data_IF_621251926898
#
_entry.id   IF_621251926898
#
_cell.length_a   1.000
_cell.length_b   1.000
_cell.length_c   1.000
_cell.angle_alpha   90.00
_cell.angle_beta   90.00
_cell.angle_gamma   90.00
#
_symmetry.space_group_name_H-M   'P 1'
#
loop_
_entity.id
_entity.type
_entity.pdbx_description
1 polymer ?
#
# COMPACT_ATOMS: atom_id res chain seq x y z
N UNK A 1 12.90 16.55 -17.45
CA UNK A 1 11.86 15.40 -18.39
C UNK A 1 12.42 14.14 -18.98
N UNK A 2 13.47 14.19 -19.81
CA UNK A 2 14.10 13.34 -20.48
C UNK A 2 14.44 12.08 -19.92
N UNK A 3 14.69 12.23 -18.40
CA UNK A 3 15.68 11.51 -17.64
C UNK A 3 14.51 10.94 -16.62
N UNK A 4 13.22 11.34 -16.51
CA UNK A 4 12.24 11.43 -15.39
C UNK A 4 11.32 10.18 -16.29
N UNK A 5 11.03 10.64 -17.83
CA UNK A 5 10.36 9.95 -18.44
C UNK A 5 11.15 8.09 -18.82
N UNK A 6 12.26 7.87 -18.39
CA UNK A 6 13.04 6.66 -18.16
C UNK A 6 13.07 5.87 -17.08
N UNK A 7 12.46 6.52 -16.12
CA UNK A 7 12.74 5.97 -14.85
C UNK A 7 13.61 6.40 -13.92
N UNK A 8 14.15 7.51 -13.61
CA UNK A 8 15.28 7.87 -13.11
C UNK A 8 16.14 7.84 -12.87
N UNK A 9 17.34 8.37 -11.93
CA UNK A 9 18.48 7.57 -11.77
C UNK A 9 19.24 7.79 -12.99
N UNK A 10 19.20 8.35 -14.04
CA UNK A 10 19.84 9.06 -15.15
C UNK A 10 19.70 9.82 -15.15
N UNK A 11 21.15 10.21 -16.20
CA UNK A 11 21.49 11.37 -16.26
C UNK A 11 21.64 11.86 -17.43
N UNK A 12 20.97 12.68 -18.10
CA UNK A 12 21.01 13.25 -19.52
C UNK A 12 21.64 14.22 -19.83
N UNK A 13 22.68 14.24 -21.04
CA UNK A 13 23.47 15.25 -21.52
C UNK A 13 23.02 15.66 -22.90
N UNK A 14 22.62 17.26 -22.90
CA UNK A 14 22.09 17.40 -23.66
C UNK A 14 23.49 18.75 -24.41
N UNK A 15 23.69 18.59 -25.16
CA UNK A 15 24.65 19.43 -26.37
C UNK A 15 23.60 20.01 -27.53
N UNK A 16 24.03 21.04 -28.39
CA UNK A 16 23.59 21.27 -29.23
C UNK A 16 23.67 20.26 -30.44
N UNK A 17 24.46 18.78 -30.80
CA UNK A 17 24.27 18.02 -31.50
C UNK A 17 24.36 16.83 -31.03
N UNK A 18 24.26 16.51 -29.80
CA UNK A 18 23.68 15.28 -29.48
C UNK A 18 23.42 15.24 -28.07
N UNK A 19 22.15 14.28 -27.47
CA UNK A 19 21.66 13.64 -26.87
C UNK A 19 22.21 12.19 -26.10
N UNK A 20 23.28 12.34 -24.53
CA UNK A 20 23.60 11.44 -23.99
C UNK A 20 23.16 11.04 -23.07
N UNK A 21 22.71 9.66 -22.53
CA UNK A 21 22.22 9.05 -21.47
C UNK A 21 23.51 8.21 -20.30
N UNK A 22 23.32 8.71 -19.17
CA UNK A 22 24.20 7.96 -18.72
C UNK A 22 23.18 7.49 -17.38
N UNK A 23 23.68 6.04 -16.91
CA UNK A 23 22.67 5.41 -15.93
C UNK A 23 21.53 5.30 -16.15
N UNK A 24 21.36 4.38 -15.16
CA UNK A 24 19.49 3.67 -15.25
C UNK A 24 19.85 2.22 -15.86
N UNK A 25 20.15 1.19 -14.82
CA UNK A 25 19.69 -0.10 -15.19
C UNK A 25 18.77 -0.62 -14.81
N UNK A 26 17.75 -0.27 -15.43
CA UNK A 26 16.49 -0.79 -15.04
C UNK A 26 16.42 -2.16 -14.66
N UNK A 27 16.97 -3.08 -15.15
CA UNK A 27 16.72 -4.94 -14.84
C UNK A 27 17.70 -4.94 -13.61
N UNK A 28 18.46 -4.58 -13.11
CA UNK A 28 19.20 -4.04 -11.75
C UNK A 28 18.33 -3.91 -11.13
N UNK A 29 17.60 -2.63 -11.03
CA UNK A 29 16.39 -2.01 -10.53
C UNK A 29 15.53 -3.07 -9.88
N UNK A 30 14.77 -3.74 -10.59
CA UNK A 30 13.47 -4.52 -10.82
C UNK A 30 13.99 -5.85 -10.09
N UNK A 31 15.27 -6.40 -10.27
CA UNK A 31 16.31 -7.36 -9.75
C UNK A 31 15.87 -6.69 -7.81
N UNK A 32 16.61 -5.89 -7.80
CA UNK A 32 16.64 -5.70 -6.02
C UNK A 32 15.14 -5.08 -5.76
N UNK A 33 14.17 -5.08 -6.59
CA UNK A 33 12.69 -4.45 -5.85
C UNK A 33 12.14 -5.74 -5.61
N UNK A 34 12.68 -6.94 -6.44
CA UNK A 34 11.75 -8.24 -6.46
C UNK A 34 12.16 -9.20 -5.08
N UNK A 35 13.87 -8.89 -5.08
CA UNK A 35 14.25 -9.39 -3.59
C UNK A 35 13.93 -9.05 -2.51
N UNK A 36 13.68 -7.48 -2.22
CA UNK A 36 13.41 -6.63 -1.51
C UNK A 36 12.38 -6.64 -1.36
N UNK A 37 11.06 -7.22 -2.00
CA UNK A 37 9.65 -7.26 -1.61
C UNK A 37 9.39 -8.57 -1.40
N UNK A 38 10.14 -9.51 -1.39
CA UNK A 38 10.37 -11.21 -0.67
C UNK A 38 10.28 -11.08 0.45
N UNK A 39 11.20 -10.30 0.82
CA UNK A 39 12.15 -10.36 2.22
C UNK A 39 11.21 -9.40 3.18
N UNK A 40 10.62 -8.10 2.65
CA UNK A 40 9.50 -7.82 3.11
C UNK A 40 8.32 -8.39 3.49
N UNK A 41 7.66 -9.24 2.21
CA UNK A 41 6.65 -10.51 2.66
C UNK A 41 6.75 -10.88 3.97
N UNK A 42 8.20 -11.96 3.81
CA UNK A 42 8.42 -12.48 5.09
C UNK A 42 8.58 -11.82 6.23
N UNK A 43 8.34 -11.10 6.37
CA UNK A 43 8.82 -10.10 7.29
C UNK A 43 7.17 -9.72 8.15
N UNK A 44 6.64 -9.06 7.07
CA UNK A 44 5.34 -9.18 7.27
C UNK A 44 4.47 -10.40 7.58
N UNK A 45 4.84 -11.14 7.15
CA UNK A 45 4.13 -12.60 6.98
C UNK A 45 4.10 -12.79 8.77
N UNK A 46 5.37 -12.61 9.57
CA UNK A 46 5.76 -12.93 10.56
C UNK A 46 5.18 -12.05 11.75
N UNK A 47 5.15 -10.86 11.13
CA UNK A 47 4.29 -9.71 12.14
C UNK A 47 2.65 -10.25 12.61
N UNK A 48 2.34 -10.66 11.20
CA UNK A 48 0.56 -10.92 10.94
C UNK A 48 0.40 -12.20 12.01
N UNK A 49 1.21 -13.22 11.50
CA UNK A 49 1.26 -14.23 12.41
C UNK A 49 1.77 -13.91 14.20
N UNK A 50 2.46 -12.88 14.78
CA UNK A 50 2.59 -12.70 16.17
C UNK A 50 1.41 -11.95 16.28
N UNK A 51 0.29 -11.28 15.36
CA UNK A 51 -0.39 -10.38 15.92
C UNK A 51 -1.79 -11.47 16.56
N UNK A 52 -2.70 -10.62 17.50
CA UNK A 52 -3.59 -10.96 17.93
C UNK A 52 -5.39 -10.64 16.37
N UNK A 53 -5.20 -9.25 16.27
CA UNK A 53 -5.62 -8.79 14.95
C UNK A 53 -5.00 -7.83 14.13
N UNK A 54 -5.43 -7.35 12.93
CA UNK A 54 -5.01 -6.43 12.45
C UNK A 54 -5.51 -5.18 12.24
N UNK A 55 -5.24 -3.89 11.71
CA UNK A 55 -6.07 -2.78 11.67
C UNK A 55 -4.95 -2.61 10.73
N UNK A 56 -5.85 -2.19 9.35
CA UNK A 56 -5.53 -1.26 7.98
C UNK A 56 -5.76 0.14 7.96
N UNK A 57 -5.09 1.07 7.82
CA UNK A 57 -5.46 2.52 7.72
C UNK A 57 -4.42 2.91 6.96
N UNK A 58 -5.28 3.75 5.68
CA UNK A 58 -4.87 5.06 4.51
C UNK A 58 -4.34 6.34 5.18
N UNK A 59 -4.60 7.39 4.17
CA UNK A 59 -4.83 8.70 4.55
C UNK A 59 -6.21 9.04 4.71
N UNK A 60 -6.21 10.33 5.02
CA UNK A 60 -7.31 11.12 5.77
C UNK A 60 -8.82 11.47 4.64
N UNK A 61 -8.01 11.15 3.12
CA UNK A 61 -9.26 10.80 2.11
C UNK A 61 -8.95 10.12 1.25
N UNK A 62 -9.09 8.76 1.60
CA UNK A 62 -8.48 7.57 0.72
C UNK A 62 -9.09 7.48 -0.65
N UNK A 63 -8.32 7.77 -1.32
CA UNK A 63 -8.83 7.19 -3.04
C UNK A 63 -8.61 5.76 -3.33
N UNK A 64 -8.55 5.64 -4.38
CA UNK A 64 -8.77 4.30 -5.46
C UNK A 64 -7.60 3.63 -5.09
N UNK A 65 -6.10 3.81 -5.05
CA UNK A 65 -5.14 3.33 -4.79
C UNK A 65 -4.64 3.14 -2.73
N UNK A 66 -5.16 3.71 -2.02
CA UNK A 66 -5.12 3.99 -0.48
C UNK A 66 -6.16 2.72 -0.30
N UNK A 67 -6.89 2.70 -0.65
CA UNK A 67 -8.49 1.47 -0.66
C UNK A 67 -8.39 0.26 -1.34
N UNK A 68 -7.79 0.20 -2.24
CA UNK A 68 -7.54 -1.09 -2.89
C UNK A 68 -6.44 -1.69 -2.77
N UNK A 69 -5.23 -1.00 -1.84
CA UNK A 69 -4.46 -1.52 -1.65
C UNK A 69 -4.96 -2.09 -0.08
N UNK A 70 -6.27 -1.28 0.68
CA UNK A 70 -6.17 -1.99 2.06
C UNK A 70 -7.19 -3.76 1.83
N UNK A 71 -8.01 -2.82 0.65
CA UNK A 71 -8.49 -4.48 0.80
C UNK A 71 -8.19 -5.79 -0.16
N UNK A 72 -6.66 -5.43 -0.82
CA UNK A 72 -5.59 -6.72 -1.39
C UNK A 72 -5.17 -7.01 -0.08
N UNK A 73 -4.82 -6.36 0.86
CA UNK A 73 -4.05 -6.66 2.51
C UNK A 73 -4.96 -7.18 2.77
N UNK A 74 -6.03 -6.56 3.21
CA UNK A 74 -6.94 -7.45 3.92
C UNK A 74 -6.99 -9.07 3.35
N UNK A 75 -7.72 -9.09 2.03
CA UNK A 75 -8.07 -10.18 1.23
C UNK A 75 -7.04 -11.58 1.28
N UNK A 76 -5.18 -10.83 1.44
CA UNK A 76 -4.34 -11.67 2.15
C UNK A 76 -3.77 -12.66 3.28
N UNK A 77 -4.22 -10.94 4.55
CA UNK A 77 -4.45 -11.53 5.78
C UNK A 77 -5.72 -12.62 6.12
N UNK A 78 -6.62 -12.74 5.78
CA UNK A 78 -7.94 -13.25 5.71
C UNK A 78 -7.39 -14.59 5.14
N UNK A 79 -7.09 -15.16 4.25
CA UNK A 79 -6.33 -16.20 3.64
C UNK A 79 -4.92 -16.89 4.91
N UNK A 80 -4.55 -16.11 5.70
CA UNK A 80 -3.28 -16.51 6.47
C UNK A 80 -4.53 -16.61 7.72
N UNK A 81 -5.64 -16.80 7.92
CA UNK A 81 -6.33 -17.42 9.05
C UNK A 81 -6.61 -16.04 9.86
N UNK A 82 -6.26 -14.69 9.69
CA UNK A 82 -5.92 -13.69 10.80
C UNK A 82 -7.00 -12.78 11.18
N UNK A 83 -7.53 -12.48 11.64
CA UNK A 83 -8.67 -11.21 11.70
C UNK A 83 -7.97 -9.92 11.52
N UNK A 84 -8.70 -9.23 10.50
CA UNK A 84 -8.33 -7.67 10.03
C UNK A 84 -9.37 -6.75 9.69
N UNK A 85 -9.43 -5.88 9.67
CA UNK A 85 -10.21 -4.73 9.40
C UNK A 85 -9.28 -3.30 8.68
N UNK A 86 -10.18 -3.00 8.10
CA UNK A 86 -9.87 -1.32 7.46
C UNK A 86 -10.92 -0.20 8.16
N UNK A 87 -9.87 0.47 8.53
CA UNK A 87 -10.28 1.73 9.39
C UNK A 87 -11.08 3.10 8.43
N UNK A 88 -12.32 3.42 8.16
CA UNK A 88 -12.92 4.56 7.72
C UNK A 88 -14.25 4.78 8.02
N UNK A 89 -13.58 5.94 8.11
CA UNK A 89 -14.86 6.65 9.72
C UNK A 89 -16.06 8.06 8.60
N UNK A 90 -15.62 8.22 7.55
CA UNK A 90 -16.78 8.80 6.24
C UNK A 90 -16.93 7.96 5.43
N UNK A 91 -17.58 8.62 4.58
CA UNK A 91 -18.46 8.14 3.29
C UNK A 91 -17.49 8.96 2.39
N UNK A 92 -17.14 8.44 1.77
CA UNK A 92 -15.77 9.21 0.91
C UNK A 92 -16.10 8.87 -0.69
N UNK A 93 -16.36 9.86 -1.59
CA UNK A 93 -17.15 10.25 -2.63
C UNK A 93 -16.48 9.41 -4.04
N UNK A 94 -14.74 9.72 -3.55
CA UNK A 94 -13.98 8.87 -4.44
C UNK A 94 -14.17 7.53 -5.01
N UNK A 95 -14.48 7.06 -3.61
CA UNK A 95 -14.20 4.95 -3.81
C UNK A 95 -15.61 4.54 -2.96
N UNK A 96 -17.00 5.59 -3.52
CA UNK A 96 -17.77 5.52 -3.26
C UNK A 96 -18.93 4.16 -3.41
N UNK A 97 -18.65 4.03 -5.17
CA UNK A 97 -19.16 3.34 -6.11
C UNK A 97 -18.11 1.52 -5.89
N UNK A 98 -17.02 1.83 -5.29
CA UNK A 98 -16.41 0.62 -5.14
C UNK A 98 -16.66 -0.04 -3.67
N UNK A 99 -16.64 0.65 -2.68
CA UNK A 99 -17.34 0.38 -1.33
C UNK A 99 -19.02 -0.25 -1.58
N UNK A 100 -19.76 0.55 -2.54
CA UNK A 100 -21.28 -0.29 -2.35
C UNK A 100 -20.81 -1.32 -2.87
N UNK A 101 -20.68 -1.71 -3.98
CA UNK A 101 -20.69 -2.64 -4.66
C UNK A 101 -19.37 -3.88 -3.45
N UNK A 102 -18.54 -3.85 -2.64
CA UNK A 102 -18.08 -4.43 -1.55
C UNK A 102 -19.18 -4.91 -0.57
N UNK A 103 -20.03 -3.66 -0.07
CA UNK A 103 -21.13 -3.75 0.70
C UNK A 103 -22.21 -4.62 -0.08
N UNK A 104 -22.26 -4.93 -1.17
CA UNK A 104 -23.50 -5.59 -1.79
C UNK A 104 -23.07 -6.86 -1.21
N UNK A 105 -22.02 -7.93 -1.00
CA UNK A 105 -21.27 -8.63 -1.02
C UNK A 105 -20.72 -9.38 0.66
N UNK A 106 -21.82 -10.32 1.09
CA UNK A 106 -21.69 -10.47 2.40
C UNK A 106 -20.15 -11.27 3.05
N UNK A 107 -19.87 -11.53 2.37
CA UNK A 107 -17.81 -11.83 2.29
C UNK A 107 -17.36 -10.43 3.09
N UNK A 108 -18.11 -9.31 2.74
CA UNK A 108 -17.13 -8.33 3.59
C UNK A 108 -18.16 -7.46 4.80
N UNK A 109 -18.84 -8.17 4.81
CA UNK A 109 -19.62 -7.48 6.00
C UNK A 109 -19.01 -6.66 7.18
N UNK A 110 -17.62 -7.31 7.44
CA UNK A 110 -16.30 -7.05 8.48
C UNK A 110 -15.30 -6.65 8.59
N UNK A 111 -15.85 -5.93 6.87
CA UNK A 111 -14.10 -5.44 6.23
C UNK A 111 -14.51 -4.12 6.89
N UNK A 112 -15.07 -3.29 7.25
CA UNK A 112 -15.16 -1.62 7.61
C UNK A 112 -15.15 -1.72 8.95
N UNK A 113 -14.71 -0.78 9.29
CA UNK A 113 -14.83 -0.49 11.04
C UNK A 113 -14.67 0.95 11.01
N UNK A 114 -15.26 1.91 12.33
CA UNK A 114 -14.71 2.73 12.43
C UNK A 114 -13.65 3.45 13.58
N UNK A 115 -13.65 4.51 13.85
CA UNK A 115 -11.54 4.62 14.26
C UNK A 115 -12.37 4.22 15.91
N UNK A 116 -13.89 4.21 16.43
CA UNK A 116 -13.97 4.67 17.79
C UNK A 116 -14.14 2.63 18.00
N UNK A 117 -14.23 1.90 16.57
CA UNK A 117 -14.71 0.72 16.71
C UNK A 117 -13.40 -0.20 16.72
N UNK A 118 -12.25 1.09 15.98
CA UNK A 118 -11.06 0.07 16.07
C UNK A 118 -10.43 0.53 17.45
N UNK A 119 -10.51 1.34 18.34
CA UNK A 119 -9.88 1.91 19.35
C UNK A 119 -10.48 0.80 20.76
N UNK A 120 -11.54 0.51 20.53
CA UNK A 120 -12.41 -1.04 21.68
C UNK A 120 -11.01 -2.21 20.98
N UNK A 121 -10.71 -2.35 20.14
CA UNK A 121 -10.27 -3.62 19.79
C UNK A 121 -9.14 -3.45 19.82
N UNK A 122 -8.08 -2.44 20.00
CA UNK A 122 -7.11 -2.32 20.27
C UNK A 122 -6.31 -3.29 21.61
N UNK A 123 -5.03 -3.38 21.70
CA UNK A 123 -4.43 -4.54 22.29
C UNK A 123 -2.77 -4.70 22.62
N UNK A 124 -2.05 -5.33 23.20
CA UNK A 124 -0.60 -5.26 23.11
C UNK A 124 -0.18 -5.86 21.83
N UNK A 125 -1.34 -6.48 21.38
CA UNK A 125 -0.54 -7.42 20.05
C UNK A 125 -1.03 -7.10 18.99
N UNK A 126 -2.23 -5.99 18.52
CA UNK A 126 -2.65 -5.05 17.60
C UNK A 126 -1.26 -4.68 16.47
N UNK A 127 -1.49 -4.98 14.93
CA UNK A 127 -0.57 -4.42 14.02
C UNK A 127 -1.67 -3.81 13.81
N UNK A 128 -1.06 -2.26 13.37
CA UNK A 128 -1.22 -1.32 12.48
C UNK A 128 -0.78 -1.58 11.01
N UNK A 129 -1.01 -1.76 10.13
CA UNK A 129 -0.73 -1.52 8.52
C UNK A 129 -1.25 -0.30 8.33
N UNK A 130 -0.14 0.50 7.96
CA UNK A 130 -0.56 2.05 7.00
C UNK A 130 -0.34 1.77 5.96
N UNK A 131 -1.12 2.31 5.05
CA UNK A 131 -1.20 1.61 3.41
C UNK A 131 -1.21 3.49 3.17
N UNK A 132 -0.16 3.85 1.75
CA UNK A 132 -0.22 4.53 0.87
C UNK A 132 0.11 6.19 1.76
N UNK A 133 0.41 5.95 2.91
CA UNK A 133 0.40 7.29 3.50
C UNK A 133 1.74 7.01 4.47
N UNK A 134 2.40 7.75 4.53
CA UNK A 134 3.76 7.89 5.49
C UNK A 134 3.75 9.06 6.64
N UNK A 135 3.27 10.30 5.81
CA UNK A 135 3.00 11.14 6.81
C UNK A 135 2.28 11.49 8.07
N UNK A 136 2.48 11.91 8.97
CA UNK A 136 1.88 12.75 9.95
C UNK A 136 0.38 13.31 10.07
N UNK A 137 0.75 14.10 8.87
CA UNK A 137 -0.20 15.59 8.66
C UNK A 137 -1.32 14.50 7.69
N UNK A 138 -0.96 13.62 7.16
CA UNK A 138 -2.31 12.74 6.42
C UNK A 138 -2.58 11.59 6.60
N UNK A 139 -1.66 11.10 7.59
CA UNK A 139 -2.92 9.72 8.22
C UNK A 139 -4.43 9.82 8.19
N UNK A 140 -5.25 8.93 8.30
CA UNK A 140 -6.31 8.98 8.56
C UNK A 140 -6.79 9.49 9.96
N UNK A 141 -6.19 8.65 11.23
CA UNK A 141 -6.01 9.01 12.57
C UNK A 141 -5.08 8.56 13.35
N UNK A 142 -4.52 9.64 13.69
CA UNK A 142 -3.28 10.18 13.68
C UNK A 142 -2.91 9.39 15.43
N UNK A 143 -3.92 9.53 16.51
CA UNK A 143 -4.49 8.87 17.46
C UNK A 143 -4.02 7.42 17.61
N UNK A 144 -4.80 7.02 16.69
CA UNK A 144 -4.87 5.07 16.35
C UNK A 144 -3.50 5.03 16.23
N UNK A 145 -2.31 5.79 15.23
CA UNK A 145 -1.33 5.32 14.89
C UNK A 145 -0.12 5.78 15.52
N UNK A 146 -0.43 6.44 16.58
CA UNK A 146 0.57 6.87 17.70
C UNK A 146 0.63 5.57 18.86
N UNK A 147 -0.82 5.05 19.14
CA UNK A 147 -1.74 4.34 20.38
C UNK A 147 -0.74 2.90 19.94
N UNK A 148 -0.63 2.47 18.92
CA UNK A 148 -0.38 1.37 18.39
C UNK A 148 1.33 0.73 18.31
N UNK A 149 2.19 0.37 19.03
CA UNK A 149 3.33 0.61 18.83
C UNK A 149 4.06 -0.11 17.51
N UNK A 150 3.18 -1.56 17.57
CA UNK A 150 3.20 -2.73 16.41
C UNK A 150 2.51 -1.95 15.07
N UNK A 151 3.70 -1.50 14.54
CA UNK A 151 3.25 -0.74 13.21
C UNK A 151 4.39 -0.92 11.86
N UNK A 152 3.41 -0.75 10.50
CA UNK A 152 4.07 -1.22 9.18
C UNK A 152 3.76 -0.29 9.04
N UNK A 153 4.68 0.04 7.71
CA UNK A 153 3.94 1.36 6.71
C UNK A 153 4.11 0.55 5.51
N UNK A 154 3.62 0.93 4.40
CA UNK A 154 3.70 0.44 2.99
C UNK A 154 3.20 1.56 2.33
N UNK A 155 4.37 2.36 1.32
CA UNK A 155 3.84 3.82 0.84
C UNK A 155 5.12 3.91 -0.68
N UNK A 156 4.54 4.62 -1.53
CA UNK A 156 5.24 4.73 -2.93
C UNK A 156 5.10 6.54 -3.03
N UNK A 157 4.87 7.19 -2.08
CA UNK A 157 5.35 8.70 -2.00
C UNK A 157 7.08 8.79 -1.57
N UNK A 158 7.17 10.23 -2.13
CA UNK A 158 8.47 10.87 -1.81
C UNK A 158 8.24 11.08 -0.38
N UNK A 159 9.67 10.82 0.04
CA UNK A 159 10.08 10.81 1.45
C UNK A 159 9.27 12.36 2.07
N UNK A 160 8.86 12.51 3.19
CA UNK A 160 8.67 13.86 3.76
C UNK A 160 9.43 13.81 5.61
N UNK A 161 9.45 14.75 5.37
CA UNK A 161 10.16 15.09 6.98
C UNK A 161 9.44 14.85 8.39
N UNK A 162 8.06 14.83 7.73
CA UNK A 162 7.31 14.38 8.95
C UNK A 162 6.82 13.14 9.17
N UNK A 163 7.23 12.13 8.85
CA UNK A 163 7.38 10.84 8.85
C UNK A 163 6.49 10.23 10.39
N UNK A 164 5.97 9.51 10.26
CA UNK A 164 5.28 8.24 11.56
C UNK A 164 6.65 7.11 11.91
N UNK A 165 7.04 8.08 13.21
CA UNK A 165 7.88 7.00 13.82
C UNK A 165 7.40 5.94 14.45
N UNK A 166 8.51 5.12 14.98
CA UNK A 166 8.40 3.64 15.32
C UNK A 166 7.87 2.67 14.89
N UNK A 167 7.27 2.86 13.55
CA UNK A 167 7.31 1.96 12.72
C UNK A 167 8.61 0.24 12.50
N UNK A 168 7.54 -0.91 13.13
CA UNK A 168 8.56 -2.13 12.98
C UNK A 168 9.02 -2.14 11.83
N UNK A 169 8.17 -1.76 10.84
CA UNK A 169 8.95 -2.18 9.33
C UNK A 169 8.25 -0.71 8.27
N UNK A 170 9.40 -0.34 8.07
CA UNK A 170 9.08 0.67 6.53
C UNK A 170 9.50 0.30 5.21
N UNK A 171 8.39 0.42 4.37
CA UNK A 171 8.22 -0.45 3.07
C UNK A 171 8.52 1.10 2.23
N UNK A 172 9.02 1.84 2.02
CA UNK A 172 8.38 2.65 0.79
C UNK A 172 9.30 2.82 -0.16
N UNK A 173 8.75 2.73 -1.13
CA UNK A 173 9.27 2.10 -2.82
C UNK A 173 8.93 3.57 -3.49
N UNK A 174 9.60 4.73 -3.87
CA UNK A 174 9.21 5.91 -4.93
C UNK A 174 8.98 5.55 -6.03
N UNK A 175 10.06 4.39 -6.63
CA UNK A 175 9.78 4.16 -7.90
C UNK A 175 8.91 3.26 -8.46
N UNK A 176 7.98 2.72 -7.60
CA UNK A 176 6.56 1.65 -7.46
C UNK A 176 5.26 2.72 -8.23
N UNK A 177 4.79 2.40 -9.30
CA UNK A 177 3.70 3.27 -9.25
C UNK A 177 2.65 3.61 -8.59
N UNK A 178 2.05 2.66 -8.04
CA UNK A 178 1.56 2.97 -6.78
C UNK A 178 1.27 2.07 -5.99
N UNK A 179 0.56 2.06 -4.50
CA UNK A 179 0.62 1.07 -3.04
C UNK A 179 0.11 -0.43 -3.75
N UNK A 180 -0.80 0.18 -4.36
CA UNK A 180 -2.02 -1.36 -4.87
C UNK A 180 -0.57 -2.47 -5.76
N UNK A 181 0.02 -1.32 -6.72
CA UNK A 181 1.04 -2.43 -7.33
C UNK A 181 2.06 -2.84 -6.08
N UNK A 182 2.51 -2.27 -5.19
CA UNK A 182 3.61 -2.53 -4.27
C UNK A 182 2.78 -4.19 -3.54
N UNK A 183 1.71 -3.59 -2.65
CA UNK A 183 0.80 -4.75 -2.40
C UNK A 183 0.48 -6.04 -3.17
N UNK A 184 -0.12 -6.05 -4.84
CA UNK A 184 -0.15 -7.22 -5.75
C UNK A 184 1.34 -8.14 -5.53
N UNK A 185 2.12 -7.12 -5.30
CA UNK A 185 3.75 -8.03 -5.87
C UNK A 185 3.80 -8.57 -4.18
N UNK A 186 4.05 -7.78 -2.75
CA UNK A 186 3.92 -8.73 -2.01
C UNK A 186 2.88 -10.10 -1.63
N UNK A 187 1.47 -10.05 -2.03
CA UNK A 187 0.35 -10.55 -1.97
C UNK A 187 1.22 -12.30 -2.43
N UNK A 188 1.93 -12.15 -3.39
CA UNK A 188 2.48 -13.15 -4.22
C UNK A 188 3.56 -14.11 -3.71
N UNK A 189 4.33 -12.74 -2.79
CA UNK A 189 5.33 -14.04 -1.54
C UNK A 189 4.62 -13.99 -0.10
N UNK A 190 3.22 -13.44 0.16
CA UNK A 190 2.87 -13.93 1.20
C UNK A 190 2.18 -15.15 1.56
N UNK A 191 1.64 -15.45 0.39
CA UNK A 191 0.42 -16.62 -0.10
C UNK A 191 1.22 -17.56 -1.42
N UNK A 192 1.12 -18.67 -0.73
CA UNK A 192 1.86 -19.97 -1.87
C UNK A 192 0.91 -19.71 -2.90
N UNK A 193 -0.77 -19.65 -2.71
CA UNK A 193 -1.63 -19.37 -3.67
C UNK A 193 -2.28 -18.68 -3.51
N UNK A 194 -2.48 -17.47 -3.98
CA UNK A 194 -3.50 -16.70 -3.69
C UNK A 194 -4.24 -16.67 -4.76
N UNK A 195 -5.45 -16.53 -3.80
CA UNK A 195 -6.87 -16.29 -4.21
C UNK A 195 -7.36 -14.89 -4.25
N UNK A 196 -7.39 -14.30 -4.89
CA UNK A 196 -7.83 -12.79 -5.25
C UNK A 196 -9.48 -12.97 -5.77
N UNK A 197 -10.13 -12.33 -4.94
CA UNK A 197 -11.08 -12.46 -6.15
C UNK A 197 -11.69 -11.27 -7.29
N UNK A 198 -12.56 -11.38 -7.94
CA UNK A 198 -12.73 -10.29 -9.10
C UNK A 198 -12.88 -9.19 -8.45
N UNK A 199 -13.36 -9.06 -7.20
CA UNK A 199 -13.92 -7.01 -6.81
C UNK A 199 -12.40 -7.18 -5.99
N UNK A 200 -11.41 -8.14 -5.34
CA UNK A 200 -10.21 -7.45 -5.06
C UNK A 200 -9.47 -6.98 -6.05
N UNK A 201 -9.26 -7.94 -6.72
CA UNK A 201 -8.42 -7.57 -8.51
C UNK A 201 -8.54 -6.33 -8.83
N UNK A 202 -10.29 -5.56 -8.70
CA UNK A 202 -10.61 -4.35 -9.37
C UNK A 202 -10.18 -3.62 -8.32
N UNK A 203 -10.33 -3.80 -7.01
CA UNK A 203 -9.67 -2.72 -6.33
C UNK A 203 -8.16 -2.29 -6.43
N UNK A 204 -7.25 -3.23 -6.61
CA UNK A 204 -6.23 -3.54 -6.98
C UNK A 204 -5.75 -2.76 -7.99
N UNK A 205 -6.06 -2.77 -9.14
CA UNK A 205 -6.27 -2.59 -10.27
C UNK A 205 -6.79 -1.17 -10.52
N UNK A 206 -7.79 -1.07 -9.71
CA UNK A 206 -8.18 0.82 -9.93
C UNK A 206 -7.54 1.82 -9.15
N UNK A 207 -6.90 1.49 -8.15
CA UNK A 207 -5.57 1.72 -7.53
C UNK A 207 -4.55 2.58 -8.82
N UNK A 208 -3.65 1.28 -9.28
CA UNK A 208 -2.99 2.01 -10.32
C UNK A 208 -3.11 2.20 -11.63
N UNK A 209 -4.63 1.76 -12.06
CA UNK A 209 -5.07 2.68 -12.66
C UNK A 209 -5.37 3.88 -12.44
N UNK A 210 -5.87 4.69 -11.43
CA UNK A 210 -6.05 6.10 -10.67
C UNK A 210 -4.48 6.68 -11.10
N UNK A 211 -3.25 6.06 -10.47
CA UNK A 211 -2.15 6.48 -10.10
C UNK A 211 -1.37 7.14 -11.23
N UNK A 212 -1.80 5.74 -12.14
CA UNK A 212 -0.57 5.81 -13.18
C UNK A 212 -1.35 6.63 -14.47
N UNK A 213 -2.72 7.14 -14.21
CA UNK A 213 -3.33 7.96 -15.25
C UNK A 213 -3.65 6.84 -16.25
N UNK A 214 -4.27 6.37 -16.27
CA UNK A 214 -4.81 5.14 -17.14
C UNK A 214 -3.27 4.69 -17.94
N UNK A 215 -2.25 4.14 -17.12
CA UNK A 215 -1.29 3.48 -17.64
C UNK A 215 -0.01 4.60 -17.96
N UNK A 216 0.08 5.99 -18.35
CA UNK A 216 0.39 6.86 -19.11
C UNK A 216 1.41 7.63 -18.10
N UNK A 217 1.67 7.04 -16.87
CA UNK A 217 2.71 7.50 -16.00
C UNK A 217 3.12 6.71 -14.93
N UNK A 218 4.53 6.35 -15.06
CA UNK A 218 4.89 5.49 -13.87
C UNK A 218 4.23 4.77 -14.17
N UNK A 219 4.05 3.70 -15.37
CA UNK A 219 3.66 2.26 -15.39
C UNK A 219 4.84 1.81 -15.47
N UNK A 220 4.82 1.04 -14.26
CA UNK A 220 6.32 0.54 -14.68
C UNK A 220 7.21 -0.47 -15.72
N UNK A 221 8.16 -1.06 -15.99
CA UNK A 221 8.46 -1.50 -17.24
C UNK A 221 8.34 -2.55 -17.12
#
# INVERSE_FOLDING_TARGET
ELALGRGGDQVVIKNNEKISFFGGNTRELEKRTRVRARVIAQALRELIFESSNILIMGHKNPDMDAFGASVGLWSAIRQLGKSCNIIIDNDINAIDYYMNKLKSDSKYDNLLISSSEAEKAINDKTLLIIVDVHNKGYVSNLNIAEKINRKIIIDHHRRSPDIIEGALLNYIEVYASSTSEMVTELIQYMLQKPRISKIEAEGLLGGIFMDTKGFQFKSGV
#
